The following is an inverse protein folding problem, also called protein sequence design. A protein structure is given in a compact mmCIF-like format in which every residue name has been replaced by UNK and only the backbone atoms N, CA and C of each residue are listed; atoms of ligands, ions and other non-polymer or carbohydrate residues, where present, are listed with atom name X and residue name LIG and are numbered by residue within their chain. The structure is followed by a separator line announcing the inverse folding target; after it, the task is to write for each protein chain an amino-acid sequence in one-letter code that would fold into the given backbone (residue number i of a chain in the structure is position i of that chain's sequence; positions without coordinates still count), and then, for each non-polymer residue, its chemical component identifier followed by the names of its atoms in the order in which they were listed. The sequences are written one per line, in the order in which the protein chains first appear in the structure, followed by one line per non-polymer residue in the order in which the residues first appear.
data_IF_050510054558
#
_entry.id   IF_050510054558
#
_cell.length_a   1.000
_cell.length_b   1.000
_cell.length_c   1.000
_cell.angle_alpha   90.00
_cell.angle_beta   90.00
_cell.angle_gamma   90.00
#
_symmetry.space_group_name_H-M   'P 1'
#
loop_
_entity.id
_entity.type
_entity.pdbx_description
1 polymer ?
#
# COMPACT_ATOMS: atom_id res chain seq x y z
N UNK A 1 25.06 6.52 5.66
CA UNK A 1 25.34 6.49 4.04
C UNK A 1 24.18 7.39 3.59
N UNK A 2 23.74 8.03 2.44
CA UNK A 2 22.40 8.57 1.77
C UNK A 2 22.61 7.48 0.87
N UNK A 3 21.52 6.95 0.48
CA UNK A 3 20.78 6.15 -0.51
C UNK A 3 20.94 6.77 -1.97
N UNK A 4 22.17 5.90 -2.77
CA UNK A 4 22.42 6.57 -3.83
C UNK A 4 21.24 5.98 -5.11
N UNK A 5 20.32 6.85 -5.50
CA UNK A 5 19.17 6.09 -6.33
C UNK A 5 19.80 6.08 -7.79
N UNK A 6 20.77 5.94 -8.07
CA UNK A 6 21.42 5.44 -9.28
C UNK A 6 22.61 4.52 -9.92
N UNK A 7 22.85 3.80 -8.28
CA UNK A 7 23.70 2.39 -8.01
C UNK A 7 23.16 1.63 -6.83
N UNK A 8 22.31 0.93 -7.91
CA UNK A 8 21.34 -0.16 -7.69
C UNK A 8 21.60 -1.84 -6.41
N UNK A 9 23.44 -1.80 -6.79
CA UNK A 9 23.42 -3.06 -6.64
C UNK A 9 23.99 -2.97 -5.31
N UNK A 10 23.34 -3.25 -4.20
CA UNK A 10 24.08 -3.21 -3.08
C UNK A 10 24.99 -3.88 -2.64
N UNK A 11 26.31 -3.33 -2.21
CA UNK A 11 27.52 -3.99 -1.99
C UNK A 11 26.77 -4.96 -0.61
N UNK A 12 28.04 -5.79 -0.43
CA UNK A 12 27.88 -7.03 0.47
C UNK A 12 27.14 -6.63 1.82
N UNK A 13 28.23 -5.08 1.91
CA UNK A 13 27.93 -4.27 3.42
C UNK A 13 26.53 -3.62 3.50
N UNK A 14 26.03 -3.72 2.69
CA UNK A 14 24.19 -3.12 2.18
C UNK A 14 23.32 -4.29 2.62
N UNK A 15 23.48 -4.78 2.45
CA UNK A 15 22.52 -6.40 2.35
C UNK A 15 21.84 -6.26 3.79
N UNK A 16 22.65 -6.07 4.74
CA UNK A 16 22.29 -6.30 6.36
C UNK A 16 21.92 -4.99 6.42
N UNK A 17 21.56 -4.03 5.98
CA UNK A 17 20.79 -3.16 6.05
C UNK A 17 19.05 -3.21 5.75
N UNK A 18 19.44 -3.70 4.59
CA UNK A 18 18.49 -3.92 3.73
C UNK A 18 17.31 -5.18 4.14
N UNK A 19 17.87 -6.44 4.78
CA UNK A 19 17.32 -6.94 5.67
C UNK A 19 16.49 -6.91 6.88
N UNK A 20 16.97 -5.71 7.57
CA UNK A 20 16.20 -4.74 8.63
C UNK A 20 15.33 -4.20 8.30
N UNK A 21 15.13 -3.78 6.96
CA UNK A 21 14.21 -2.95 6.06
C UNK A 21 12.98 -3.88 6.39
N UNK A 22 13.03 -5.54 5.38
CA UNK A 22 12.09 -6.66 5.82
C UNK A 22 11.51 -6.64 7.00
N UNK A 23 12.38 -6.82 7.94
CA UNK A 23 11.85 -7.27 9.53
C UNK A 23 10.93 -6.23 9.96
N UNK A 24 11.41 -4.54 9.59
CA UNK A 24 10.35 -3.60 9.93
C UNK A 24 9.21 -3.27 8.97
N UNK A 25 9.38 -3.37 7.59
CA UNK A 25 8.16 -3.89 6.81
C UNK A 25 6.67 -4.89 7.25
N UNK A 26 7.09 -5.93 7.60
CA UNK A 26 6.65 -7.08 8.43
C UNK A 26 6.21 -6.69 9.57
N UNK A 27 6.40 -5.28 9.85
CA UNK A 27 5.63 -4.71 11.31
C UNK A 27 4.74 -3.65 10.92
N UNK A 28 4.43 -3.09 9.60
CA UNK A 28 3.72 -2.25 8.53
C UNK A 28 2.39 -3.20 7.95
N UNK A 29 2.35 -4.44 7.91
CA UNK A 29 1.52 -5.42 7.42
C UNK A 29 0.45 -6.10 8.24
N UNK A 30 -0.61 -6.13 7.64
CA UNK A 30 -2.32 -6.79 8.43
C UNK A 30 -1.75 -7.91 9.23
N UNK A 31 -2.66 -8.12 10.18
CA UNK A 31 -2.84 -9.29 11.58
C UNK A 31 -2.82 -10.25 10.86
N UNK A 32 -2.14 -11.65 11.05
CA UNK A 32 -2.13 -13.00 10.81
C UNK A 32 -3.96 -13.14 10.40
N UNK A 33 -4.48 -14.37 9.40
CA UNK A 33 -5.21 -14.48 9.38
C UNK A 33 -6.14 -13.43 8.28
N UNK A 34 -5.94 -12.15 8.14
CA UNK A 34 -6.72 -11.47 7.70
C UNK A 34 -6.95 -11.40 6.15
N UNK A 35 -5.91 -12.32 5.53
CA UNK A 35 -6.19 -12.33 3.97
C UNK A 35 -6.77 -13.83 3.85
N UNK A 36 -7.39 -14.50 4.82
CA UNK A 36 -7.69 -15.57 4.72
C UNK A 36 -9.46 -15.37 5.45
N UNK A 37 -9.95 -14.32 5.45
CA UNK A 37 -11.14 -14.39 5.84
C UNK A 37 -12.17 -13.81 4.50
N UNK A 38 -12.99 -14.43 4.46
CA UNK A 38 -14.08 -14.17 2.97
C UNK A 38 -15.02 -12.16 3.39
N UNK A 39 -14.88 -12.43 4.98
CA UNK A 39 -15.76 -10.96 4.74
C UNK A 39 -14.54 -10.07 4.89
N UNK A 40 -13.18 -10.32 5.03
CA UNK A 40 -12.27 -9.39 4.97
C UNK A 40 -11.81 -9.02 3.14
N UNK A 41 -11.45 -10.45 2.86
CA UNK A 41 -11.44 -10.11 1.16
C UNK A 41 -12.47 -9.14 0.93
N UNK A 42 -13.78 -9.08 0.94
CA UNK A 42 -14.89 -8.79 0.59
C UNK A 42 -15.24 -7.09 0.41
N UNK A 43 -14.97 -6.95 1.89
CA UNK A 43 -14.31 -5.32 2.18
C UNK A 43 -13.08 -4.86 1.83
N UNK A 44 -11.84 -5.66 1.99
CA UNK A 44 -10.66 -5.06 0.81
C UNK A 44 -10.88 -4.60 -0.50
N UNK A 45 -11.65 -5.96 -1.31
CA UNK A 45 -12.15 -5.39 -2.63
C UNK A 45 -12.97 -4.35 -3.08
N UNK A 46 -13.87 -4.43 -2.03
CA UNK A 46 -14.81 -2.85 -2.05
C UNK A 46 -14.09 -1.38 -1.94
N UNK A 47 -13.20 -1.49 -1.06
CA UNK A 47 -12.32 -0.39 -0.57
C UNK A 47 -11.43 0.03 -1.97
N UNK A 48 -10.77 -1.35 -2.33
CA UNK A 48 -10.13 -0.73 -3.73
C UNK A 48 -10.45 -0.69 -4.58
N UNK A 49 -11.53 -0.89 -4.80
CA UNK A 49 -13.21 -0.17 -6.12
C UNK A 49 -12.77 1.38 -5.55
N UNK A 50 -13.36 1.80 -4.29
CA UNK A 50 -13.54 2.92 -4.18
C UNK A 50 -12.18 3.62 -4.01
N UNK A 51 -11.71 3.38 -3.44
CA UNK A 51 -10.00 4.31 -3.58
C UNK A 51 -9.57 4.55 -5.18
N UNK A 52 -9.45 3.76 -5.56
CA UNK A 52 -8.71 3.83 -6.77
C UNK A 52 -9.98 4.48 -7.54
N UNK A 53 -11.27 4.65 -7.91
CA UNK A 53 -12.25 5.33 -7.84
C UNK A 53 -12.08 7.13 -7.83
N UNK A 54 -12.03 7.09 -6.50
CA UNK A 54 -11.99 8.13 -5.93
C UNK A 54 -10.16 9.01 -6.37
N UNK A 55 -9.33 8.03 -6.17
CA UNK A 55 -8.21 8.65 -6.69
C UNK A 55 -7.84 9.20 -8.54
N UNK A 56 -8.80 9.18 -9.22
CA UNK A 56 -8.85 9.35 -10.46
C UNK A 56 -9.49 11.20 -10.64
N UNK A 57 -10.20 11.36 -9.53
CA UNK A 57 -10.40 12.68 -9.36
C UNK A 57 -9.44 13.88 -9.14
N UNK A 58 -8.00 13.36 -8.50
CA UNK A 58 -7.05 14.15 -8.54
C UNK A 58 -6.50 13.89 -8.89
N UNK A 59 -5.03 14.37 -9.23
CA UNK A 59 -3.99 13.62 -9.07
C UNK A 59 -2.75 13.08 -8.43
N UNK A 60 -3.10 12.32 -7.73
CA UNK A 60 -2.62 11.62 -6.82
C UNK A 60 -1.53 11.12 -7.06
N UNK A 61 -0.21 11.01 -6.78
CA UNK A 61 0.90 10.05 -6.75
C UNK A 61 0.39 8.57 -6.19
N UNK A 62 0.30 7.46 -7.16
CA UNK A 62 -0.07 5.83 -6.80
C UNK A 62 0.30 6.03 -5.31
N UNK A 63 1.59 6.46 -5.00
CA UNK A 63 1.97 5.80 -3.47
C UNK A 63 0.49 6.45 -1.96
N UNK A 64 0.11 7.55 -2.51
CA UNK A 64 -1.48 7.54 -2.00
C UNK A 64 -2.28 6.63 -1.29
N UNK A 65 -3.04 6.12 -3.12
CA UNK A 65 -4.08 5.06 -2.67
C UNK A 65 -3.49 3.46 -2.10
N UNK A 66 -2.13 3.36 -2.31
CA UNK A 66 -1.62 2.46 -1.63
C UNK A 66 -1.34 2.73 -0.32
N UNK A 67 -0.86 3.30 0.36
CA UNK A 67 -0.77 3.58 1.78
C UNK A 67 -2.60 3.74 2.81
N UNK A 68 -3.25 4.23 1.77
CA UNK A 68 -4.89 4.71 2.14
C UNK A 68 -5.31 2.30 2.43
N UNK A 69 -4.49 1.92 1.24
CA UNK A 69 -4.99 0.61 1.55
C UNK A 69 -4.27 -0.63 2.62
N UNK A 70 -2.89 -0.10 2.68
CA UNK A 70 -2.51 -0.56 3.90
C UNK A 70 -2.83 -0.03 5.14
N UNK A 71 -3.52 1.50 5.25
CA UNK A 71 -3.48 2.13 6.49
C UNK A 71 -5.33 1.30 7.05
N UNK A 72 -5.79 1.14 5.81
CA UNK A 72 -7.47 0.08 5.55
C UNK A 72 -7.37 -1.15 6.50
N UNK A 73 -6.38 -2.00 5.46
CA UNK A 73 -5.62 -3.40 5.99
C UNK A 73 -5.25 -3.69 7.61
N UNK A 74 -4.36 -2.60 7.81
CA UNK A 74 -3.65 -2.78 9.39
C UNK A 74 -5.08 -2.20 10.08
N UNK A 75 -5.98 -1.63 9.79
CA UNK A 75 -7.07 -1.12 10.60
C UNK A 75 -8.04 -2.10 11.15
N UNK A 76 -8.05 -2.67 10.10
CA UNK A 76 -9.56 -3.83 9.91
C UNK A 76 -9.14 -4.72 10.45
N UNK A 77 -8.01 -5.20 10.20
CA UNK A 77 -7.15 -6.50 10.93
C UNK A 77 -6.99 -6.16 12.10
N UNK A 78 -7.11 -5.33 13.21
CA UNK A 78 -7.20 -5.08 14.88
C UNK A 78 -8.87 -4.92 14.94
N UNK A 79 -9.61 -4.73 13.91
CA UNK A 79 -11.38 -4.26 14.48
C UNK A 79 -11.98 -4.95 13.65
N UNK A 80 -13.10 -5.26 14.80
CA UNK A 80 -14.42 -5.85 13.82
C UNK A 80 -15.43 -4.50 13.38
N UNK A 81 -15.76 -4.83 12.26
CA UNK A 81 -16.24 -3.90 11.65
C UNK A 81 -17.62 -3.29 12.16
N UNK A 82 -18.25 -2.04 12.23
CA UNK A 82 -19.34 -2.33 13.19
C UNK A 82 -20.51 -3.01 11.73
N UNK A 83 -21.33 -3.80 12.31
CA UNK A 83 -22.36 -4.22 11.91
C UNK A 83 -23.69 -3.80 11.66
N UNK A 84 -23.33 -1.93 11.92
CA UNK A 84 -24.83 -1.46 11.88
C UNK A 84 -25.19 -0.79 11.15
N UNK A 85 -25.91 -0.16 10.11
CA UNK A 85 -26.44 0.37 9.12
C UNK A 85 -26.84 2.13 9.26
N UNK A 86 -26.51 2.04 10.73
CA UNK A 86 -26.58 3.96 10.78
C UNK A 86 -25.31 4.83 10.80
N UNK A 87 -23.99 4.59 9.57
CA UNK A 87 -23.05 4.72 9.60
C UNK A 87 -23.49 6.35 9.38
N UNK A 88 -23.82 7.56 10.31
CA UNK A 88 -23.85 9.08 9.46
C UNK A 88 -22.39 9.07 9.33
N UNK A 89 -21.65 9.56 8.04
CA UNK A 89 -20.70 10.00 7.75
C UNK A 89 -20.69 11.66 7.43
N UNK A 90 -20.55 12.43 8.13
CA UNK A 90 -20.38 14.04 8.59
C UNK A 90 -19.26 14.38 9.15
N UNK A 91 -18.31 15.44 9.24
CA UNK A 91 -17.26 16.05 9.66
C UNK A 91 -16.70 16.05 10.51
N UNK A 92 -17.73 15.64 11.74
CA UNK A 92 -16.97 14.83 12.91
C UNK A 92 -16.62 13.64 13.07
N UNK A 93 -17.52 12.93 12.47
CA UNK A 93 -17.40 11.16 12.05
C UNK A 93 -16.20 11.04 11.22
N UNK A 94 -15.69 11.99 10.57
CA UNK A 94 -14.69 11.08 10.01
C UNK A 94 -13.23 11.94 10.57
N UNK A 95 -13.43 13.12 11.51
CA UNK A 95 -12.10 13.60 12.32
C UNK A 95 -12.60 12.42 13.66
N UNK A 96 -13.23 12.03 13.73
CA UNK A 96 -13.45 10.93 15.08
C UNK A 96 -12.54 9.39 14.22
N UNK A 97 -13.06 9.29 13.14
CA UNK A 97 -12.27 8.24 12.19
C UNK A 97 -11.22 8.27 11.98
N UNK A 98 -10.61 9.01 11.40
CA UNK A 98 -8.92 9.93 11.39
C UNK A 98 -8.20 9.62 12.68
N UNK A 99 -8.80 9.86 13.95
CA UNK A 99 -8.28 10.29 14.97
C UNK A 99 -8.11 8.65 15.42
N UNK A 100 -9.04 8.06 15.51
CA UNK A 100 -9.09 5.98 15.57
C UNK A 100 -8.27 5.62 15.08
N UNK A 101 -8.55 5.57 13.80
CA UNK A 101 -6.92 5.23 13.46
C UNK A 101 -5.61 5.27 13.31
N UNK A 102 -5.17 6.89 13.25
CA UNK A 102 -4.35 6.95 14.45
C UNK A 102 -3.60 6.52 15.57
N UNK A 103 -4.53 6.35 16.27
CA UNK A 103 -4.39 5.68 17.47
C UNK A 103 -4.75 4.62 17.40
N UNK A 104 -5.06 3.14 16.58
CA UNK A 104 -5.16 2.23 16.46
C UNK A 104 -3.64 1.62 16.38
N UNK A 105 -3.23 2.96 14.87
CA UNK A 105 -2.05 2.59 13.96
C UNK A 105 -1.11 2.66 15.44
N UNK A 106 -1.02 3.02 16.35
CA UNK A 106 0.04 4.00 17.10
C UNK A 106 0.79 5.14 16.54
N UNK A 107 0.24 6.01 15.55
CA UNK A 107 0.82 6.82 14.56
C UNK A 107 1.84 6.48 13.67
N UNK A 108 1.67 5.45 13.41
CA UNK A 108 2.89 4.56 12.77
C UNK A 108 2.09 4.52 11.04
N UNK A 109 1.75 6.03 10.74
CA UNK A 109 1.60 6.36 9.33
C UNK A 109 2.74 6.30 8.20
N UNK A 110 4.04 6.25 8.62
CA UNK A 110 4.77 6.37 7.51
C UNK A 110 5.18 4.70 7.40
N UNK A 111 4.13 4.38 6.44
CA UNK A 111 4.56 2.67 6.73
C UNK A 111 5.46 1.87 5.62
N UNK A 112 6.53 1.49 6.12
CA UNK A 112 7.53 0.97 5.12
C UNK A 112 7.05 -0.07 4.28
N UNK A 113 6.42 -0.07 3.10
CA UNK A 113 5.99 -0.69 2.27
C UNK A 113 6.69 -1.58 0.70
N UNK A 114 6.54 -2.45 0.03
CA UNK A 114 7.05 -2.98 -1.03
C UNK A 114 7.11 -1.70 -1.98
N UNK A 115 6.67 -1.01 -2.05
CA UNK A 115 6.67 0.35 -2.51
C UNK A 115 7.80 1.47 -2.48
N UNK A 116 8.27 0.94 -1.48
CA UNK A 116 9.57 2.14 -0.70
C UNK A 116 11.02 0.79 -1.47
N UNK A 117 10.81 -0.19 -1.89
CA UNK A 117 11.59 -0.73 -2.57
C UNK A 117 11.79 -0.84 -3.65
N UNK A 118 10.73 -0.19 -4.87
CA UNK A 118 10.59 -0.44 -6.34
C UNK A 118 11.66 0.37 -6.81
N UNK A 119 12.19 1.59 -6.32
CA UNK A 119 13.38 2.01 -7.10
C UNK A 119 14.70 0.81 -6.75
N UNK A 120 14.49 0.24 -5.86
CA UNK A 120 15.87 -0.50 -5.49
C UNK A 120 15.86 -1.84 -6.55
N UNK A 121 14.15 -2.37 -6.82
CA UNK A 121 14.16 -3.99 -7.90
C UNK A 121 13.66 -3.28 -9.21
N UNK A 122 13.46 -2.05 -9.64
CA UNK A 122 13.62 -1.74 -11.06
C UNK A 122 15.11 -1.77 -11.77
N UNK A 123 16.27 -1.60 -11.47
CA UNK A 123 17.00 -1.79 -12.46
C UNK A 123 17.78 -3.06 -12.24
N UNK A 124 17.43 -4.07 -11.01
CA UNK A 124 17.36 -5.67 -11.29
C UNK A 124 16.60 -6.37 -12.59
N UNK A 125 16.01 -5.84 -12.67
CA UNK A 125 15.21 -6.72 -13.78
C UNK A 125 15.24 -6.03 -15.17
N UNK A 126 16.53 -5.69 -15.40
CA UNK A 126 17.94 -5.55 -17.11
C UNK A 126 17.13 -5.37 -18.03
N UNK A 127 16.27 -4.08 -17.69
CA UNK A 127 15.10 -3.81 -18.61
C UNK A 127 15.76 -2.88 -19.91
N UNK A 128 15.13 -3.15 -20.70
CA UNK A 128 15.93 -2.31 -22.12
C UNK A 128 15.75 -0.95 -21.97
N UNK A 129 16.97 -0.21 -22.37
CA UNK A 129 17.23 1.19 -22.30
C UNK A 129 16.17 1.59 -22.79
N UNK A 130 15.33 1.70 -23.64
CA UNK A 130 13.71 2.35 -24.04
C UNK A 130 12.96 2.35 -22.68
N UNK A 131 13.37 1.34 -21.49
CA UNK A 131 12.30 1.46 -20.48
C UNK A 131 13.37 1.61 -19.48
N UNK A 132 14.14 2.01 -19.20
CA UNK A 132 14.93 2.81 -18.03
C UNK A 132 14.02 4.66 -17.51
N UNK A 133 13.38 4.74 -18.57
CA UNK A 133 12.75 6.06 -18.04
C UNK A 133 11.61 5.37 -17.78
N UNK A 134 11.03 4.39 -17.04
CA UNK A 134 9.87 3.77 -16.60
C UNK A 134 9.46 5.03 -15.57
N UNK A 135 8.56 5.47 -16.19
CA UNK A 135 7.86 6.34 -14.67
C UNK A 135 7.02 5.72 -13.44
N UNK A 136 7.73 6.43 -12.41
CA UNK A 136 7.55 5.51 -11.25
C UNK A 136 5.71 5.48 -11.39
N UNK A 137 5.07 5.93 -11.82
CA UNK A 137 3.51 6.36 -11.63
C UNK A 137 3.07 4.67 -12.32
N UNK A 138 3.28 4.68 -13.66
CA UNK A 138 2.50 2.77 -14.52
C UNK A 138 3.19 1.59 -13.07
N UNK A 139 4.72 1.53 -12.48
CA UNK A 139 4.56 1.04 -11.62
C UNK A 139 3.66 0.46 -10.45
N UNK A 140 3.82 1.70 -9.97
CA UNK A 140 2.86 2.30 -8.77
C UNK A 140 1.07 1.67 -8.89
N UNK A 141 0.70 2.43 -10.49
CA UNK A 141 -0.83 1.77 -10.33
C UNK A 141 -1.23 0.33 -10.59
N UNK A 142 0.19 -0.67 -10.92
CA UNK A 142 0.43 -1.63 -11.44
C UNK A 142 0.29 -2.34 -10.18
N UNK A 143 1.05 -1.85 -9.10
CA UNK A 143 1.16 -2.62 -7.72
C UNK A 143 -0.45 -2.47 -7.28
N UNK A 144 -1.27 -1.29 -7.28
CA UNK A 144 -2.29 -0.94 -6.69
C UNK A 144 -3.48 -1.47 -7.01
N UNK A 145 -3.29 -1.85 -8.93
CA UNK A 145 -4.18 -3.34 -9.27
C UNK A 145 -4.42 -4.56 -8.57
N UNK A 146 -2.74 -4.44 -8.45
CA UNK A 146 -2.48 -6.12 -7.92
C UNK A 146 -3.17 -6.10 -6.93
N UNK A 147 -3.41 -5.21 -6.12
CA UNK A 147 -4.34 -5.24 -4.76
C UNK A 147 -5.48 -5.35 -4.81
N UNK A 148 -5.88 -5.09 -5.88
CA UNK A 148 -7.46 -5.44 -6.21
C UNK A 148 -7.51 -7.23 -6.59
N UNK A 149 -6.53 -7.99 -6.56
CA UNK A 149 -7.10 -9.54 -7.50
C UNK A 149 -7.62 -8.92 -8.73
N UNK A 150 -7.39 -7.97 -9.39
CA UNK A 150 -7.43 -7.75 -10.84
C UNK A 150 -6.64 -7.77 -11.80
N UNK A 151 -5.86 -8.74 -11.47
CA UNK A 151 -4.89 -8.93 -12.85
C UNK A 151 -5.46 -9.33 -14.32
N UNK A 152 -6.05 -7.93 -15.00
CA UNK A 152 -6.17 -8.38 -16.25
C UNK A 152 -7.34 -9.07 -16.90
N UNK A 153 -8.89 -8.95 -16.28
CA UNK A 153 -9.89 -8.92 -16.79
C UNK A 153 -9.78 -7.91 -17.77
N UNK A 154 -8.96 -8.65 -18.87
CA UNK A 154 -10.01 -7.50 -20.28
C UNK A 154 -10.53 -7.86 -20.82
N UNK A 155 -12.23 -7.60 -21.07
CA UNK A 155 -13.08 -8.04 -21.79
C UNK A 155 -12.75 -7.52 -23.29
N UNK A 156 -12.40 -8.53 -24.00
CA UNK A 156 -12.64 -8.68 -25.50
C UNK A 156 -14.35 -8.40 -26.00
#
# INVERSE_FOLDING_TARGET
MEYNPYDPLLQEDEIRPFRKLFTIESSFMACEGYFQNEKTISFRRYAVSYIEENSKCEDFDAFVPYLAMNYFDRFISMHKLPTERNLQFNRNHVKEMELHILNSLRWRMRSLTPICFVGYFIPLLRLPRSSQQLNRRPVYQIIVKAQAGQILEHHD
#
